data_IF_267660479145
#
_entry.id   IF_267660479145
#
_cell.length_a   1.000
_cell.length_b   1.000
_cell.length_c   1.000
_cell.angle_alpha   90.00
_cell.angle_beta   90.00
_cell.angle_gamma   90.00
#
_symmetry.space_group_name_H-M   'P 1'
#
loop_
_entity.id
_entity.type
_entity.pdbx_description
1 polymer ?
#
# COMPACT_ATOMS: atom_id res chain seq x y z
N UNK A 1 -4.99 7.23 -4.96
CA UNK A 1 -5.39 5.91 -3.80
C UNK A 1 -5.71 6.07 -3.01
N UNK A 2 -7.05 5.55 -2.49
CA UNK A 2 -7.95 6.05 -1.49
C UNK A 2 -8.08 4.33 -0.72
N UNK A 3 -7.81 3.79 0.66
CA UNK A 3 -8.04 2.66 1.49
C UNK A 3 -8.10 3.39 2.84
N UNK A 4 -9.07 1.99 3.29
CA UNK A 4 -8.68 1.99 4.70
C UNK A 4 -7.59 2.02 5.47
N UNK A 5 -7.75 2.51 6.84
CA UNK A 5 -6.70 2.34 7.81
C UNK A 5 -6.09 1.10 8.49
N UNK A 6 -7.25 0.46 8.43
CA UNK A 6 -7.30 -1.22 9.19
C UNK A 6 -7.21 -2.55 8.44
N UNK A 7 -6.56 -1.84 7.06
CA UNK A 7 -6.08 -3.31 6.17
C UNK A 7 -4.40 -3.39 6.24
N UNK A 8 -3.79 -4.37 5.73
CA UNK A 8 -2.22 -4.37 5.39
C UNK A 8 -2.11 -3.36 4.34
N UNK A 9 -2.92 -3.01 3.09
CA UNK A 9 -2.80 -1.91 2.72
C UNK A 9 -2.27 -0.95 2.83
N UNK A 10 -2.91 -0.51 4.40
CA UNK A 10 -2.17 0.75 4.85
C UNK A 10 -0.99 0.94 5.65
N UNK A 11 -0.30 0.07 5.87
CA UNK A 11 0.64 -0.22 6.17
C UNK A 11 1.48 0.19 4.98
N UNK A 12 1.08 0.19 4.14
CA UNK A 12 1.99 -0.40 2.72
C UNK A 12 1.77 1.39 1.96
N UNK A 13 0.60 1.84 2.81
CA UNK A 13 0.16 3.37 1.59
C UNK A 13 0.31 4.33 2.32
N UNK A 14 0.76 4.25 3.68
CA UNK A 14 0.95 5.81 4.23
C UNK A 14 1.52 6.71 4.11
N UNK A 15 2.68 6.40 3.14
CA UNK A 15 3.19 7.59 2.19
C UNK A 15 2.57 8.12 1.30
N UNK A 16 1.69 7.10 0.38
CA UNK A 16 1.74 7.14 -1.03
C UNK A 16 -0.07 6.98 -1.29
N UNK A 17 -1.06 6.89 -0.15
CA UNK A 17 -2.10 6.91 -0.20
C UNK A 17 -2.55 7.49 0.74
N UNK A 18 -4.48 8.52 0.04
CA UNK A 18 -5.15 8.46 0.94
C UNK A 18 -5.65 7.29 2.47
N UNK A 19 -5.17 7.34 3.02
CA UNK A 19 -6.13 6.76 4.69
C UNK A 19 -7.55 7.26 5.13
N UNK A 20 -8.20 6.40 5.15
CA UNK A 20 -9.77 6.48 5.84
C UNK A 20 -10.31 6.02 6.86
N UNK A 21 -11.19 6.09 7.66
CA UNK A 21 -12.02 5.29 8.78
C UNK A 21 -12.83 4.61 7.98
N UNK A 22 -12.86 3.44 7.14
CA UNK A 22 -14.04 2.82 6.13
C UNK A 22 -15.52 2.73 7.19
N UNK A 23 -15.13 2.69 8.45
CA UNK A 23 -16.60 2.86 8.94
C UNK A 23 -17.06 4.62 9.31
N UNK A 24 -16.53 5.37 8.71
CA UNK A 24 -17.11 7.16 8.89
C UNK A 24 -17.60 7.86 7.37
N UNK A 25 -18.71 7.83 6.98
CA UNK A 25 -18.84 8.14 5.74
C UNK A 25 -18.29 9.57 5.47
N UNK A 26 -18.25 10.55 6.76
CA UNK A 26 -17.65 11.56 6.38
C UNK A 26 -16.13 11.70 6.33
N UNK A 27 -15.46 10.69 6.70
CA UNK A 27 -14.28 9.90 6.29
C UNK A 27 -13.93 9.74 4.95
N UNK A 28 -14.92 8.86 4.81
CA UNK A 28 -14.75 8.81 3.41
C UNK A 28 -14.85 9.84 2.49
N UNK A 29 -15.89 10.91 2.38
CA UNK A 29 -15.92 11.81 1.63
C UNK A 29 -15.13 12.66 1.40
N UNK A 30 -14.20 13.08 2.53
CA UNK A 30 -13.52 13.86 3.03
C UNK A 30 -11.99 13.36 1.94
N UNK A 31 -11.94 11.90 2.10
CA UNK A 31 -10.69 11.31 1.72
C UNK A 31 -10.69 11.32 0.22
N UNK A 32 -12.19 11.08 -0.48
CA UNK A 32 -12.40 11.24 -1.62
C UNK A 32 -11.98 12.89 -2.46
N UNK A 33 -11.83 13.37 -1.57
CA UNK A 33 -11.93 15.15 -1.95
C UNK A 33 -10.57 15.16 -2.13
N UNK A 34 -9.32 14.85 -1.43
CA UNK A 34 -8.14 14.44 -0.91
C UNK A 34 -7.38 13.95 -2.14
N UNK A 35 -8.00 12.87 -2.26
CA UNK A 35 -7.15 11.69 -3.23
C UNK A 35 -7.37 12.34 -4.89
N UNK A 36 -8.59 12.84 -4.90
CA UNK A 36 -8.65 13.29 -6.34
C UNK A 36 -7.60 14.92 -6.63
N UNK A 37 -7.62 15.40 -5.40
CA UNK A 37 -6.52 16.64 -5.73
C UNK A 37 -5.23 16.35 -5.00
N UNK A 38 -4.72 15.54 -5.35
CA UNK A 38 -3.25 15.07 -4.93
C UNK A 38 -1.87 15.73 -5.95
N UNK A 39 -1.50 15.99 -6.35
CA UNK A 39 -0.15 16.63 -6.85
C UNK A 39 0.21 15.68 -7.69
N UNK A 40 0.65 15.61 -9.01
CA UNK A 40 0.98 15.29 -9.95
C UNK A 40 2.20 14.30 -9.69
N UNK A 41 2.71 15.05 -9.08
CA UNK A 41 4.35 14.66 -8.58
C UNK A 41 4.28 13.60 -7.78
N UNK A 42 3.28 13.72 -6.66
CA UNK A 42 2.90 12.67 -5.77
C UNK A 42 2.23 11.36 -6.42
N UNK A 43 1.64 11.25 -6.86
CA UNK A 43 0.74 10.69 -8.12
C UNK A 43 1.91 9.20 -8.96
N UNK A 44 3.19 10.09 -9.33
CA UNK A 44 4.02 9.67 -9.99
C UNK A 44 4.84 8.74 -9.42
N UNK A 45 5.41 9.77 -7.68
CA UNK A 45 5.57 8.61 -7.08
C UNK A 45 5.38 7.23 -6.51
N UNK A 46 3.95 7.78 -6.44
CA UNK A 46 2.98 5.90 -5.65
C UNK A 46 3.26 5.20 -6.79
N UNK A 47 3.25 5.77 -7.81
CA UNK A 47 3.00 4.69 -9.44
C UNK A 47 4.17 3.85 -9.23
N UNK A 48 5.49 4.94 -8.75
CA UNK A 48 6.95 3.95 -9.04
C UNK A 48 7.13 3.28 -7.34
N UNK A 49 6.51 3.60 -6.49
CA UNK A 49 6.46 2.77 -5.71
C UNK A 49 5.95 1.97 -5.37
N UNK A 50 4.74 1.59 -6.09
CA UNK A 50 3.88 0.57 -6.37
C UNK A 50 4.19 -0.71 -7.19
N UNK A 51 4.88 -0.02 -8.24
CA UNK A 51 5.75 -1.16 -9.20
C UNK A 51 6.83 -1.87 -8.04
N UNK A 52 7.55 -1.73 -7.23
CA UNK A 52 8.05 -2.89 -6.55
C UNK A 52 7.81 -3.74 -6.00
N UNK A 53 6.19 -3.55 -6.06
CA UNK A 53 5.21 -5.22 -5.46
C UNK A 53 5.36 -5.98 -6.55
N UNK A 54 5.91 -6.63 -6.88
CA UNK A 54 5.89 -7.98 -7.67
C UNK A 54 5.48 -9.56 -7.61
N UNK A 55 4.87 -10.13 -7.98
CA UNK A 55 4.94 -11.48 -8.00
C UNK A 55 5.96 -12.27 -7.29
N UNK A 56 7.08 -11.91 -8.26
CA UNK A 56 8.24 -12.68 -8.28
C UNK A 56 8.75 -12.05 -7.22
N UNK A 57 8.76 -11.03 -6.90
CA UNK A 57 9.46 -10.36 -5.37
C UNK A 57 9.13 -11.20 -4.31
N UNK A 58 7.58 -11.28 -4.50
CA UNK A 58 6.99 -12.14 -2.88
C UNK A 58 7.07 -13.41 -3.49
N UNK A 59 7.56 -14.23 -3.99
CA UNK A 59 7.46 -15.65 -4.23
C UNK A 59 8.77 -15.70 -4.01
N UNK A 60 10.03 -14.93 -4.31
CA UNK A 60 11.68 -14.85 -3.66
C UNK A 60 11.46 -15.20 -2.42
N UNK A 61 10.81 -13.65 -1.74
CA UNK A 61 10.99 -13.84 -0.41
C UNK A 61 10.14 -15.19 0.22
N UNK A 62 8.90 -14.93 0.27
CA UNK A 62 8.49 -16.34 0.38
C UNK A 62 8.95 -17.66 1.04
N UNK A 63 9.68 -17.72 -0.26
CA UNK A 63 10.75 -18.74 -0.41
C UNK A 63 12.34 -18.97 0.04
N UNK A 64 13.15 -17.77 0.35
CA UNK A 64 13.71 -17.85 1.35
C UNK A 64 13.77 -17.39 2.65
N UNK A 65 12.43 -17.53 3.06
CA UNK A 65 11.68 -17.46 4.57
C UNK A 65 11.73 -18.30 4.85
N UNK A 66 11.05 -19.40 4.26
CA UNK A 66 10.85 -20.40 3.97
C UNK A 66 12.42 -21.47 4.26
N UNK A 67 13.09 -21.51 3.80
CA UNK A 67 14.59 -22.02 3.35
C UNK A 67 14.92 -21.58 4.68
N UNK A 68 15.18 -20.67 5.27
CA UNK A 68 15.53 -19.98 6.29
C UNK A 68 14.75 -20.86 7.88
N UNK A 69 13.85 -20.48 7.70
CA UNK A 69 13.18 -21.59 8.70
C UNK A 69 13.13 -22.84 8.66
N UNK A 70 13.32 -23.58 8.11
CA UNK A 70 14.00 -25.19 7.56
C UNK A 70 15.16 -25.11 7.83
N UNK A 71 15.84 -24.11 8.33
CA UNK A 71 17.73 -24.23 8.44
C UNK A 71 18.30 -24.51 7.33
N UNK A 72 17.71 -24.08 6.36
CA UNK A 72 18.82 -24.29 4.74
C UNK A 72 18.78 -23.63 4.18
N UNK A 73 20.09 -22.89 4.29
CA UNK A 73 20.66 -21.55 3.45
C UNK A 73 21.50 -22.04 2.37
#
# INVERSE_FOLDING_TARGET
MLTSNLSATAELGREHAVLVDPYSEASIAEGLLKAVNVPLHARRAAMIYSRSFTWAETARKTHATYRQALGRH
#
